data_IF_844843649644
#
_entry.id   IF_844843649644
#
_cell.length_a   1.000
_cell.length_b   1.000
_cell.length_c   1.000
_cell.angle_alpha   90.00
_cell.angle_beta   90.00
_cell.angle_gamma   90.00
#
_symmetry.space_group_name_H-M   'P 1'
#
loop_
_entity.id
_entity.type
_entity.pdbx_description
1 polymer ?
#
# COMPACT_ATOMS: atom_id res chain seq x y z
N UNK A 1 18.14 -22.42 18.41
CA UNK A 1 17.78 -23.85 17.52
C UNK A 1 17.31 -24.71 17.95
N UNK A 2 16.06 -24.97 18.16
CA UNK A 2 15.54 -26.48 18.97
C UNK A 2 14.89 -26.86 16.84
N UNK A 3 15.47 -28.31 17.50
CA UNK A 3 14.51 -28.82 15.91
C UNK A 3 13.78 -30.18 16.61
N UNK A 4 12.79 -30.58 15.72
CA UNK A 4 11.89 -31.73 15.92
C UNK A 4 12.29 -32.63 15.01
N UNK A 5 11.75 -33.66 15.34
CA UNK A 5 11.70 -35.43 14.25
C UNK A 5 10.73 -34.95 13.37
N UNK A 6 9.75 -33.90 13.40
CA UNK A 6 8.30 -33.90 12.25
C UNK A 6 9.28 -32.80 11.59
N UNK A 7 10.48 -32.38 11.60
CA UNK A 7 10.54 -31.32 10.35
C UNK A 7 10.33 -29.86 11.07
N UNK A 8 10.10 -29.26 12.08
CA UNK A 8 10.02 -28.07 12.69
C UNK A 8 10.88 -27.17 13.05
N UNK A 9 11.56 -26.24 13.22
CA UNK A 9 12.77 -25.78 13.72
C UNK A 9 11.93 -24.19 14.52
N UNK A 10 12.14 -23.89 15.87
CA UNK A 10 11.91 -22.62 16.45
C UNK A 10 13.34 -21.74 17.18
N UNK A 11 13.86 -21.08 17.20
CA UNK A 11 14.63 -20.03 18.01
C UNK A 11 14.04 -18.74 18.38
N UNK A 12 14.68 -18.07 18.94
CA UNK A 12 14.73 -16.61 19.33
C UNK A 12 15.73 -15.70 19.39
N UNK A 13 15.39 -14.56 18.98
CA UNK A 13 15.98 -13.51 18.99
C UNK A 13 15.78 -12.38 19.44
N UNK A 14 17.27 -11.17 19.19
CA UNK A 14 16.84 -9.52 19.85
C UNK A 14 17.17 -8.65 18.82
N UNK A 15 17.36 -9.30 18.04
CA UNK A 15 17.07 -8.57 16.87
C UNK A 15 16.31 -9.34 15.30
N UNK A 16 15.64 -8.04 14.98
CA UNK A 16 14.68 -8.21 13.24
C UNK A 16 15.84 -8.90 12.43
N UNK A 17 17.28 -8.36 12.42
CA UNK A 17 18.38 -8.84 11.65
C UNK A 17 18.81 -10.27 11.59
N UNK A 18 18.70 -10.56 12.92
CA UNK A 18 19.06 -11.51 13.59
C UNK A 18 17.88 -12.95 12.86
N UNK A 19 16.63 -12.40 13.22
CA UNK A 19 15.03 -13.28 12.71
C UNK A 19 15.56 -13.36 11.50
N UNK A 20 16.00 -12.32 10.46
CA UNK A 20 15.98 -12.24 8.45
C UNK A 20 17.15 -13.67 8.11
N UNK A 21 18.10 -13.43 9.19
CA UNK A 21 19.38 -14.52 8.98
C UNK A 21 18.83 -15.83 9.28
N UNK A 22 17.89 -16.18 10.25
CA UNK A 22 17.17 -17.62 10.69
C UNK A 22 16.87 -17.70 9.33
N UNK A 23 15.77 -16.83 9.00
CA UNK A 23 14.98 -17.17 7.62
C UNK A 23 15.70 -17.52 6.62
N UNK A 24 16.45 -16.84 5.88
CA UNK A 24 17.49 -17.14 5.16
C UNK A 24 18.21 -18.74 4.53
N UNK A 25 18.40 -19.06 6.44
CA UNK A 25 19.21 -20.05 6.89
C UNK A 25 18.32 -21.32 6.53
N UNK A 26 17.01 -21.26 7.13
CA UNK A 26 15.71 -21.96 6.80
C UNK A 26 15.59 -22.52 5.29
N UNK A 27 15.51 -21.37 4.72
CA UNK A 27 15.05 -21.45 2.98
C UNK A 27 15.96 -22.56 2.48
N UNK A 28 17.77 -22.86 3.13
CA UNK A 28 18.77 -23.40 2.49
C UNK A 28 17.89 -25.00 2.97
N UNK A 29 17.23 -25.07 3.85
CA UNK A 29 16.59 -25.95 4.86
C UNK A 29 15.67 -26.87 3.66
N UNK A 30 14.58 -26.03 3.05
CA UNK A 30 13.32 -26.10 2.52
C UNK A 30 12.32 -26.24 3.57
N UNK A 31 12.88 -25.43 4.49
CA UNK A 31 11.57 -24.71 5.53
C UNK A 31 11.05 -23.53 5.48
N UNK A 32 9.91 -22.85 5.53
CA UNK A 32 9.06 -22.13 5.25
C UNK A 32 8.82 -21.52 6.86
N UNK A 33 8.34 -20.00 6.86
CA UNK A 33 8.71 -19.13 8.07
C UNK A 33 6.78 -18.98 8.07
N UNK A 34 6.45 -19.84 9.50
CA UNK A 34 4.88 -20.50 9.51
C UNK A 34 4.50 -19.28 10.54
N UNK A 35 5.60 -19.66 11.84
CA UNK A 35 4.96 -18.41 13.26
C UNK A 35 6.36 -17.24 13.13
N UNK A 36 5.86 -16.36 13.51
CA UNK A 36 6.14 -15.10 14.07
C UNK A 36 6.27 -14.57 14.82
N UNK A 37 6.76 -14.02 15.59
CA UNK A 37 6.54 -13.34 16.87
C UNK A 37 7.06 -12.48 17.49
N UNK A 38 6.66 -10.99 18.29
CA UNK A 38 7.61 -10.33 19.18
C UNK A 38 7.06 -10.45 20.57
N UNK A 39 7.47 -10.13 21.27
CA UNK A 39 7.15 -10.36 22.99
C UNK A 39 8.28 -10.60 24.39
N UNK A 40 8.38 -10.10 25.24
CA UNK A 40 8.87 -10.20 26.38
C UNK A 40 10.41 -9.56 25.55
N UNK A 41 10.52 -8.40 24.37
CA UNK A 41 11.86 -8.21 24.44
C UNK A 41 12.76 -9.02 23.06
N UNK A 42 11.77 -10.02 22.56
CA UNK A 42 12.60 -10.70 21.84
C UNK A 42 11.53 -10.97 20.24
N UNK A 43 12.16 -11.70 18.99
CA UNK A 43 11.24 -12.01 18.32
C UNK A 43 11.75 -13.56 18.64
N UNK A 44 10.56 -14.47 18.36
CA UNK A 44 10.14 -16.25 17.96
C UNK A 44 10.00 -16.67 16.53
N UNK A 45 10.54 -17.08 16.36
CA UNK A 45 10.11 -17.73 15.05
C UNK A 45 10.06 -19.51 14.86
N UNK A 46 8.90 -19.75 13.94
CA UNK A 46 8.80 -21.26 13.90
C UNK A 46 9.33 -21.62 12.07
N UNK A 47 10.18 -22.35 11.95
CA UNK A 47 10.15 -22.67 10.66
C UNK A 47 9.86 -23.82 10.67
N UNK A 48 8.62 -24.76 9.01
CA UNK A 48 8.38 -25.84 8.68
C UNK A 48 8.76 -26.00 7.48
N UNK A 49 9.04 -27.39 8.09
CA UNK A 49 9.35 -28.19 6.52
C UNK A 49 8.04 -27.99 5.33
N UNK A 50 8.60 -27.85 4.16
CA UNK A 50 7.70 -27.99 2.91
C UNK A 50 8.31 -28.97 1.79
N UNK A 51 7.14 -29.44 1.51
CA UNK A 51 7.94 -30.26 -0.18
C UNK A 51 7.48 -29.49 -0.76
N UNK A 52 6.31 -28.05 -1.24
CA UNK A 52 6.24 -27.31 -2.24
C UNK A 52 7.09 -25.68 -2.66
N UNK A 53 6.94 -25.23 -1.20
CA UNK A 53 7.80 -23.96 -1.63
C UNK A 53 9.77 -24.34 -2.04
N UNK A 54 9.69 -23.14 -3.07
CA UNK A 54 11.53 -23.75 -3.09
C UNK A 54 12.05 -22.27 -2.84
N UNK A 55 11.31 -20.92 -2.59
CA UNK A 55 12.10 -19.67 -2.20
C UNK A 55 11.28 -18.93 -1.42
N UNK A 56 11.85 -18.30 -0.35
CA UNK A 56 11.34 -17.18 0.72
C UNK A 56 12.01 -16.35 0.54
N UNK A 57 11.80 -15.18 0.40
CA UNK A 57 11.79 -14.40 0.76
C UNK A 57 11.48 -13.52 2.09
N UNK A 58 11.99 -12.45 2.94
CA UNK A 58 11.11 -11.34 3.92
C UNK A 58 11.89 -10.46 3.55
N UNK A 59 11.13 -9.33 4.20
CA UNK A 59 11.37 -8.21 4.54
C UNK A 59 10.73 -7.46 5.91
N UNK A 60 11.69 -6.34 5.97
CA UNK A 60 10.65 -5.78 7.20
C UNK A 60 11.42 -4.01 7.50
N UNK A 61 10.34 -3.57 8.19
CA UNK A 61 10.99 -1.76 8.26
C UNK A 61 9.90 -1.39 8.64
N UNK A 62 9.84 0.16 9.68
CA UNK A 62 8.67 0.87 10.13
C UNK A 62 7.65 1.10 9.49
N UNK A 63 7.81 0.57 8.61
CA UNK A 63 6.07 0.90 7.66
C UNK A 63 6.26 -0.89 7.05
N UNK A 64 4.52 -1.20 6.64
CA UNK A 64 4.55 -2.43 6.03
C UNK A 64 4.77 -2.32 4.51
N UNK A 65 5.65 -3.24 4.15
CA UNK A 65 6.30 -3.20 2.86
C UNK A 65 5.47 -3.40 1.53
N UNK A 66 4.58 -2.40 1.21
CA UNK A 66 3.14 -2.33 0.12
C UNK A 66 4.13 -2.92 -1.25
N UNK A 67 4.72 -2.19 -1.35
CA UNK A 67 5.39 -1.77 -2.86
C UNK A 67 5.92 -3.02 -3.04
N UNK A 68 7.29 -3.83 -2.19
CA UNK A 68 7.15 -5.09 -2.55
C UNK A 68 6.36 -6.31 -2.30
N UNK A 69 5.57 -6.49 -1.61
CA UNK A 69 4.78 -7.38 -2.06
C UNK A 69 4.28 -6.96 -3.51
N UNK A 70 3.88 -5.94 -4.22
CA UNK A 70 3.10 -5.86 -4.67
C UNK A 70 4.27 -6.75 -6.19
N UNK A 71 5.83 -6.30 -6.32
CA UNK A 71 6.54 -6.79 -6.76
C UNK A 71 6.87 -8.64 -6.92
N UNK A 72 6.37 -8.72 -5.29
CA UNK A 72 6.66 -10.12 -5.38
C UNK A 72 5.71 -10.84 -5.90
N UNK A 73 4.33 -10.10 -5.85
CA UNK A 73 3.07 -10.88 -6.43
C UNK A 73 3.76 -11.21 -7.93
N UNK A 74 3.84 -10.02 -8.77
CA UNK A 74 4.48 -10.44 -10.06
C UNK A 74 5.57 -11.39 -10.19
N UNK A 75 5.88 -11.88 -9.04
CA UNK A 75 7.14 -13.32 -9.42
C UNK A 75 6.39 -14.40 -8.85
N UNK A 76 5.17 -14.42 -8.88
CA UNK A 76 4.45 -15.86 -8.21
C UNK A 76 4.69 -16.15 -7.01
N UNK A 77 4.59 -14.74 -5.92
CA UNK A 77 5.60 -15.13 -4.59
C UNK A 77 4.15 -14.81 -3.81
N UNK A 78 4.09 -15.03 -2.47
CA UNK A 78 2.64 -14.87 -1.80
C UNK A 78 3.15 -14.64 -0.68
N UNK A 79 2.53 -14.29 0.11
CA UNK A 79 2.38 -13.59 1.60
C UNK A 79 1.97 -15.09 2.69
N UNK A 80 3.36 -15.32 3.10
CA UNK A 80 3.06 -16.62 4.34
C UNK A 80 2.73 -16.40 5.63
N UNK A 81 3.71 -15.34 5.72
CA UNK A 81 3.57 -14.43 7.34
C UNK A 81 3.62 -13.08 7.35
N UNK A 82 2.86 -12.49 8.20
CA UNK A 82 2.94 -10.95 8.59
C UNK A 82 3.34 -10.93 9.99
N UNK A 83 4.10 -9.98 10.86
CA UNK A 83 4.11 -9.55 11.99
C UNK A 83 4.09 -8.23 12.22
N UNK A 84 3.88 -7.72 13.43
CA UNK A 84 4.62 -6.41 13.82
C UNK A 84 5.20 -6.41 15.34
N UNK A 85 6.24 -6.11 15.62
CA UNK A 85 6.87 -6.01 16.57
C UNK A 85 8.17 -5.15 16.86
N UNK A 86 8.63 -4.66 17.83
CA UNK A 86 9.88 -4.03 18.72
C UNK A 86 9.89 -2.40 17.49
N UNK A 87 8.82 -2.20 16.86
CA UNK A 87 8.60 -0.80 15.82
C UNK A 87 8.61 -1.22 14.43
N UNK A 88 8.96 -2.49 14.06
CA UNK A 88 8.98 -2.89 12.61
C UNK A 88 7.84 -3.95 12.50
N UNK A 89 7.69 -3.78 11.32
CA UNK A 89 6.08 -4.63 10.25
C UNK A 89 7.30 -6.05 9.65
N UNK A 90 7.49 -7.11 9.71
CA UNK A 90 8.14 -8.31 9.12
C UNK A 90 6.99 -9.00 8.20
N UNK A 91 7.38 -8.95 7.02
CA UNK A 91 6.62 -9.47 5.94
C UNK A 91 7.55 -10.88 5.12
N UNK A 92 6.95 -12.18 5.32
CA UNK A 92 7.87 -13.26 4.20
C UNK A 92 6.84 -13.58 3.52
N UNK A 93 7.51 -13.50 2.57
CA UNK A 93 7.02 -14.38 1.33
C UNK A 93 7.14 -15.46 0.56
N UNK A 94 6.79 -16.46 -0.18
CA UNK A 94 7.30 -18.48 -0.18
C UNK A 94 6.65 -17.79 -2.09
N UNK A 95 7.78 -18.56 -3.06
CA UNK A 95 7.16 -18.99 -4.15
C UNK A 95 6.10 -20.35 -3.92
N UNK A 96 5.46 -20.95 -4.65
CA UNK A 96 4.81 -21.86 -5.10
C UNK A 96 3.76 -22.33 -3.86
N UNK A 97 3.38 -21.12 -3.01
CA UNK A 97 2.02 -21.40 -2.30
C UNK A 97 0.77 -21.97 -2.98
N UNK A 98 0.26 -22.55 -2.09
CA UNK A 98 -1.21 -23.66 -2.04
C UNK A 98 -2.58 -22.63 -2.56
N UNK A 99 -1.98 -21.05 -3.01
CA UNK A 99 -3.05 -20.25 -3.19
C UNK A 99 -3.03 -19.99 -4.65
N UNK A 100 -4.45 -19.85 -5.29
CA UNK A 100 -4.53 -18.97 -6.80
C UNK A 100 -4.82 -18.14 -6.61
N UNK A 101 -5.16 -17.06 -6.29
CA UNK A 101 -5.33 -15.57 -5.38
C UNK A 101 -4.73 -15.24 -4.63
N UNK A 102 -4.03 -14.08 -3.58
CA UNK A 102 -4.22 -13.88 -2.25
C UNK A 102 -4.27 -11.61 -2.48
N UNK A 103 -4.94 -11.71 -1.75
CA UNK A 103 -5.32 -10.22 -1.55
C UNK A 103 -4.70 -10.13 0.22
N UNK A 104 -4.30 -8.13 0.51
CA UNK A 104 -4.24 -7.79 1.65
C UNK A 104 -5.30 -6.77 1.64
N UNK A 105 -4.86 -6.01 2.96
CA UNK A 105 -5.40 -4.71 3.25
C UNK A 105 -5.52 -4.30 4.59
N UNK A 106 -4.69 -2.81 4.65
CA UNK A 106 -4.58 -2.28 6.21
C UNK A 106 -6.09 -1.71 6.51
N UNK A 107 -6.40 -1.36 7.66
CA UNK A 107 -7.67 -1.03 8.65
C UNK A 107 -7.26 -0.56 9.81
N UNK A 108 -8.44 0.29 9.87
CA UNK A 108 -7.59 1.23 11.53
C UNK A 108 -8.63 0.85 12.54
N UNK A 109 -9.55 -0.36 12.79
CA UNK A 109 -10.17 -0.77 13.09
C UNK A 109 -10.33 -2.21 13.20
N UNK A 110 -10.83 -3.23 14.05
CA UNK A 110 -11.41 -4.53 14.22
C UNK A 110 -12.60 -4.23 13.02
N UNK A 111 -13.58 -3.20 13.11
CA UNK A 111 -15.23 -3.36 12.70
C UNK A 111 -14.63 -3.19 11.07
N UNK A 112 -13.63 -2.37 10.96
CA UNK A 112 -13.13 -2.57 8.95
C UNK A 112 -12.65 -3.45 8.73
N UNK A 113 -11.87 -4.28 9.87
CA UNK A 113 -11.33 -5.50 9.42
C UNK A 113 -12.19 -6.67 8.56
N UNK A 114 -13.46 -6.60 9.84
CA UNK A 114 -14.23 -7.35 9.38
C UNK A 114 -15.16 -7.11 8.48
N UNK A 115 -15.46 -5.98 8.27
CA UNK A 115 -16.17 -5.29 7.49
C UNK A 115 -15.43 -6.14 5.98
N UNK A 116 -14.29 -5.63 5.37
CA UNK A 116 -13.43 -6.36 4.45
C UNK A 116 -13.54 -7.92 4.01
N UNK A 117 -12.88 -8.52 5.27
CA UNK A 117 -13.17 -9.98 5.61
C UNK A 117 -14.77 -10.54 4.65
N UNK A 118 -15.55 -10.07 5.26
CA UNK A 118 -16.94 -10.31 4.82
C UNK A 118 -17.02 -9.99 3.38
N UNK A 119 -16.50 -8.77 3.05
CA UNK A 119 -16.92 -7.85 1.14
C UNK A 119 -16.25 -9.64 0.25
N UNK A 120 -14.71 -9.83 0.96
CA UNK A 120 -14.28 -10.96 0.21
C UNK A 120 -14.87 -11.80 0.08
N UNK A 121 -15.36 -12.21 1.18
CA UNK A 121 -16.11 -13.58 1.31
C UNK A 121 -17.72 -13.14 0.42
N UNK A 122 -18.08 -12.61 0.04
CA UNK A 122 -19.45 -12.20 -0.40
C UNK A 122 -18.78 -12.20 -1.87
N UNK A 123 -17.70 -11.64 -2.46
CA UNK A 123 -16.95 -11.67 -3.91
C UNK A 123 -17.14 -13.16 -4.21
N UNK A 124 -16.03 -14.17 -3.36
CA UNK A 124 -15.56 -15.26 -3.56
C UNK A 124 -15.59 -15.54 -1.86
N UNK A 125 -16.87 -16.92 -2.00
CA UNK A 125 -16.34 -17.84 -0.20
C UNK A 125 -15.28 -18.38 -0.85
N UNK A 126 -14.38 -18.44 -1.48
CA UNK A 126 -13.09 -19.17 -1.19
C UNK A 126 -11.81 -18.68 -0.51
N UNK A 127 -12.10 -17.18 -0.66
CA UNK A 127 -11.11 -16.60 0.34
C UNK A 127 -11.14 -16.78 1.80
N UNK A 128 -9.85 -17.22 2.27
CA UNK A 128 -9.74 -17.22 3.48
C UNK A 128 -8.50 -16.20 3.86
N UNK A 129 -8.85 -16.06 5.18
CA UNK A 129 -7.97 -14.92 6.23
C UNK A 129 -7.01 -16.19 6.12
N UNK A 130 -5.81 -16.09 5.44
CA UNK A 130 -4.45 -16.70 5.87
C UNK A 130 -3.59 -16.39 6.69
N UNK A 131 -3.68 -14.79 6.96
CA UNK A 131 -3.37 -14.42 8.25
C UNK A 131 -3.69 -12.65 8.57
N UNK A 132 -2.95 -12.80 9.76
CA UNK A 132 -3.21 -11.46 10.36
C UNK A 132 -2.47 -10.90 11.18
N UNK A 133 -2.49 -9.52 11.13
CA UNK A 133 -1.46 -9.06 12.21
C UNK A 133 -1.92 -7.86 12.86
N UNK A 134 -1.72 -7.31 13.83
CA UNK A 134 -2.52 -6.33 14.32
C UNK A 134 -0.84 -5.09 15.17
N UNK A 135 -0.72 -3.75 15.14
CA UNK A 135 0.60 -3.11 14.96
C UNK A 135 0.65 -1.39 14.90
N UNK A 136 1.36 -0.80 15.32
CA UNK A 136 1.60 0.54 15.04
C UNK A 136 -0.34 0.90 15.14
N UNK A 137 -1.12 1.02 15.66
CA UNK A 137 -2.37 1.09 15.47
C UNK A 137 -2.96 0.20 14.30
N UNK A 138 -2.55 -0.06 13.59
CA UNK A 138 -3.19 -1.06 12.17
C UNK A 138 -3.42 -2.55 12.83
N UNK A 139 -4.51 -2.81 11.34
CA UNK A 139 -4.44 -3.97 11.46
C UNK A 139 -4.36 -4.20 9.76
N UNK A 140 -3.52 -5.43 9.61
CA UNK A 140 -3.23 -6.34 8.45
C UNK A 140 -3.87 -7.03 8.39
N UNK A 141 -4.75 -7.36 7.13
CA UNK A 141 -5.29 -8.67 6.86
C UNK A 141 -5.13 -9.37 5.66
N UNK A 142 -4.62 -10.77 5.61
CA UNK A 142 -3.80 -11.54 4.35
C UNK A 142 -5.23 -12.37 4.34
N UNK A 143 -5.60 -12.47 3.00
CA UNK A 143 -6.72 -13.31 2.27
C UNK A 143 -5.96 -13.85 1.20
N UNK A 144 -6.05 -15.23 1.09
CA UNK A 144 -6.04 -16.30 0.25
C UNK A 144 -6.90 -17.24 -0.67
N UNK A 145 -7.29 -17.52 -1.89
CA UNK A 145 -7.77 -18.17 -2.25
C UNK A 145 -7.35 -19.45 -2.34
N UNK A 146 -7.92 -21.05 -1.61
CA UNK A 146 -7.09 -22.02 -1.85
C UNK A 146 -7.90 -22.80 -2.94
N UNK A 147 -7.57 -24.01 -3.13
CA UNK A 147 -8.16 -24.81 -4.23
C UNK A 147 -9.37 -25.73 -3.26
N UNK A 148 -9.60 -26.13 -2.29
CA UNK A 148 -10.18 -26.47 -1.70
C UNK A 148 -11.09 -25.24 -0.67
N UNK A 149 -12.17 -25.25 -0.15
CA UNK A 149 -12.27 -24.40 0.53
C UNK A 149 -12.64 -25.01 2.02
N UNK A 150 -12.33 -24.04 2.96
CA UNK A 150 -12.06 -24.54 4.02
C UNK A 150 -12.96 -23.58 4.43
N UNK A 151 -14.37 -24.05 5.54
CA UNK A 151 -15.15 -23.15 6.22
C UNK A 151 -14.62 -22.18 7.26
N UNK A 152 -14.42 -20.93 7.43
CA UNK A 152 -14.02 -20.44 8.44
C UNK A 152 -15.08 -19.55 9.23
N UNK A 153 -14.82 -19.33 10.49
CA UNK A 153 -15.58 -18.58 11.73
C UNK A 153 -14.57 -17.95 12.42
N UNK A 154 -14.27 -16.53 12.52
CA UNK A 154 -13.59 -15.48 13.77
C UNK A 154 -14.86 -15.09 14.68
N UNK A 155 -13.80 -15.02 15.68
CA UNK A 155 -14.14 -13.91 17.16
C UNK A 155 -13.53 -13.04 17.91
N UNK A 156 -13.55 -11.76 17.60
CA UNK A 156 -13.20 -11.01 18.41
C UNK A 156 -13.78 -11.19 20.43
N UNK A 157 -13.01 -10.73 21.98
CA UNK A 157 -13.02 -10.95 22.73
C UNK A 157 -12.35 -10.56 24.22
N UNK A 158 -12.59 -9.71 24.63
CA UNK A 158 -11.86 -9.31 25.84
C UNK A 158 -11.13 -10.04 26.63
N UNK A 159 -11.60 -11.36 26.53
CA UNK A 159 -10.93 -12.38 27.43
C UNK A 159 -10.77 -13.50 26.18
N UNK A 160 -9.62 -14.47 26.81
CA UNK A 160 -9.19 -15.63 25.92
C UNK A 160 -10.46 -16.41 25.70
N UNK A 161 -11.07 -16.58 24.49
CA UNK A 161 -12.43 -17.46 23.77
C UNK A 161 -12.43 -19.41 24.21
N UNK A 162 -12.19 -19.25 25.25
CA UNK A 162 -11.73 -20.71 25.42
C UNK A 162 -12.91 -21.85 24.93
N UNK A 163 -14.24 -21.38 25.72
CA UNK A 163 -15.20 -22.49 25.22
C UNK A 163 -15.88 -22.31 23.80
N UNK A 164 -15.91 -21.23 23.50
CA UNK A 164 -15.77 -21.27 21.65
C UNK A 164 -15.14 -21.68 21.10
N UNK A 165 -13.48 -21.79 20.94
CA UNK A 165 -12.70 -22.57 20.64
C UNK A 165 -13.06 -23.89 21.50
N UNK A 166 -13.20 -24.61 22.17
CA UNK A 166 -13.84 -26.21 22.81
C UNK A 166 -15.37 -26.22 21.94
N UNK A 167 -15.96 -25.44 21.72
CA UNK A 167 -16.93 -25.99 20.66
C UNK A 167 -16.65 -25.87 19.27
N UNK A 168 -15.98 -25.01 18.57
CA UNK A 168 -15.52 -24.95 17.59
C UNK A 168 -14.78 -26.74 17.42
N UNK A 169 -13.99 -27.11 18.13
CA UNK A 169 -13.35 -28.25 17.76
C UNK A 169 -13.94 -29.15 17.88
N UNK A 170 -15.07 -29.59 18.39
CA UNK A 170 -16.11 -30.19 18.19
C UNK A 170 -16.77 -30.31 16.89
N UNK A 171 -17.12 -29.21 16.43
CA UNK A 171 -17.49 -29.20 14.76
C UNK A 171 -16.46 -29.05 13.74
N UNK A 172 -15.12 -29.65 14.15
CA UNK A 172 -14.10 -30.17 12.89
C UNK A 172 -13.36 -28.82 12.70
N UNK A 173 -13.51 -27.35 13.58
CA UNK A 173 -12.59 -26.61 12.97
C UNK A 173 -11.21 -26.41 14.02
N UNK A 174 -10.17 -25.99 13.77
CA UNK A 174 -9.33 -25.53 14.62
C UNK A 174 -8.59 -24.15 14.55
N UNK A 175 -7.87 -23.90 14.97
CA UNK A 175 -7.10 -22.15 15.50
C UNK A 175 -6.37 -22.14 14.68
N UNK A 176 -6.25 -21.28 13.45
CA UNK A 176 -5.64 -21.18 11.55
C UNK A 176 -5.07 -19.82 12.20
N UNK A 177 -5.44 -18.87 12.81
CA UNK A 177 -4.95 -17.69 13.28
C UNK A 177 -5.22 -17.00 14.29
N UNK A 178 -4.38 -16.37 15.44
CA UNK A 178 -4.66 -15.49 16.72
C UNK A 178 -3.41 -14.56 16.90
N UNK A 179 -4.67 -13.09 17.04
CA UNK A 179 -3.73 -12.36 17.24
C UNK A 179 -4.75 -11.41 18.59
N UNK A 180 -3.84 -10.71 19.44
CA UNK A 180 -3.96 -9.92 20.41
C UNK A 180 -3.78 -8.09 20.23
N UNK A 181 -4.30 -6.94 20.38
CA UNK A 181 -4.40 -5.99 20.07
C UNK A 181 -4.31 -5.03 21.11
N UNK A 182 -3.84 -6.07 22.48
CA UNK A 182 -3.80 -5.09 23.97
C UNK A 182 -5.02 -5.16 24.63
N UNK A 183 -5.81 -5.14 24.11
CA UNK A 183 -7.22 -5.37 24.62
C UNK A 183 -8.39 -6.65 24.29
N UNK A 184 -7.92 -7.11 23.14
CA UNK A 184 -8.74 -8.25 22.84
C UNK A 184 -8.38 -8.95 22.36
N UNK A 185 -9.04 -10.26 22.19
CA UNK A 185 -8.46 -11.54 21.16
C UNK A 185 -9.03 -11.99 20.08
N UNK A 186 -8.35 -12.07 18.86
CA UNK A 186 -8.66 -12.23 17.75
C UNK A 186 -8.61 -13.64 16.91
N UNK A 187 -8.99 -14.65 17.19
CA UNK A 187 -9.23 -16.23 16.62
C UNK A 187 -9.68 -16.25 15.51
N UNK A 188 -8.87 -16.96 14.48
CA UNK A 188 -9.92 -17.79 13.74
C UNK A 188 -9.68 -18.69 13.55
N UNK A 189 -10.61 -19.94 13.59
CA UNK A 189 -11.08 -21.13 13.30
C UNK A 189 -11.21 -21.41 12.13
N UNK A 190 -10.39 -22.08 11.43
CA UNK A 190 -10.69 -23.46 10.06
C UNK A 190 -10.84 -24.39 10.56
N UNK A 191 -12.06 -25.12 9.24
CA UNK A 191 -11.96 -26.54 9.00
C UNK A 191 -11.25 -27.28 8.32
N UNK A 192 -10.60 -27.78 8.98
CA UNK A 192 -9.39 -29.08 8.11
C UNK A 192 -10.33 -30.37 8.21
N UNK A 193 -10.57 -30.83 7.06
CA UNK A 193 -11.14 -32.28 7.05
C UNK A 193 -10.23 -33.32 8.02
N UNK A 194 -8.98 -33.20 8.39
CA UNK A 194 -7.78 -34.16 9.03
C UNK A 194 -7.03 -33.95 10.19
N UNK A 195 -7.62 -32.53 11.06
CA UNK A 195 -6.96 -32.18 12.45
C UNK A 195 -7.41 -32.57 13.69
N UNK A 196 -7.62 -34.18 14.20
CA UNK A 196 -8.63 -34.01 15.32
C UNK A 196 -7.87 -34.03 16.32
N UNK A 197 -6.61 -33.55 16.61
CA UNK A 197 -5.57 -33.22 17.38
C UNK A 197 -5.05 -32.55 18.20
N UNK A 198 -5.43 -30.98 17.75
CA UNK A 198 -4.67 -29.96 18.40
C UNK A 198 -4.87 -30.00 20.14
N UNK A 199 -4.12 -29.21 20.59
CA UNK A 199 -3.90 -28.60 21.75
C UNK A 199 -3.78 -27.25 22.15
N UNK A 200 -4.09 -26.47 22.68
CA UNK A 200 -3.97 -24.87 22.78
C UNK A 200 -3.76 -24.99 24.40
N UNK A 201 -2.66 -24.06 24.45
CA UNK A 201 -2.27 -23.73 25.87
C UNK A 201 -2.75 -22.19 26.28
N UNK A 202 -3.80 -21.86 28.14
CA UNK A 202 -4.00 -21.11 28.21
C UNK A 202 -2.93 -19.77 28.08
N UNK A 203 -3.10 -18.87 28.23
CA UNK A 203 -2.21 -18.02 28.27
C UNK A 203 -1.45 -17.74 29.33
N UNK A 204 -0.30 -17.49 29.38
CA UNK A 204 0.66 -17.56 30.25
C UNK A 204 1.55 -16.58 30.28
N UNK A 205 2.45 -16.38 31.57
CA UNK A 205 3.93 -15.89 31.58
C UNK A 205 4.56 -16.33 31.00
N UNK A 206 5.56 -15.86 29.81
CA UNK A 206 7.01 -15.80 29.25
C UNK A 206 7.18 -17.19 28.28
N UNK A 207 7.52 -17.24 27.21
CA UNK A 207 7.57 -18.38 25.91
C UNK A 207 8.03 -19.86 26.15
N UNK A 208 7.01 -20.64 26.38
CA UNK A 208 6.65 -22.02 27.12
C UNK A 208 7.45 -22.88 26.55
N UNK A 209 8.78 -23.03 26.80
CA UNK A 209 9.79 -23.71 26.26
C UNK A 209 9.50 -25.22 26.16
N UNK A 210 9.34 -24.99 27.63
CA UNK A 210 9.50 -26.82 28.38
C UNK A 210 8.34 -27.66 27.36
N UNK A 211 6.59 -26.78 27.45
CA UNK A 211 5.62 -27.16 26.63
C UNK A 211 5.74 -27.30 25.70
N UNK A 212 6.17 -26.87 24.84
CA UNK A 212 6.63 -27.23 23.19
C UNK A 212 7.63 -28.13 23.43
N UNK A 213 8.51 -28.93 23.84
CA UNK A 213 9.53 -29.55 23.91
C UNK A 213 8.67 -30.98 24.15
N UNK A 214 7.90 -30.68 25.18
CA UNK A 214 6.85 -31.87 25.92
C UNK A 214 6.18 -32.42 24.54
N UNK A 215 5.61 -31.50 24.42
CA UNK A 215 4.04 -31.64 22.83
C UNK A 215 5.25 -32.42 21.58
N UNK A 216 6.39 -31.73 21.26
CA UNK A 216 7.13 -32.32 20.27
C UNK A 216 7.66 -34.13 20.43
N UNK A 217 8.34 -34.02 21.94
CA UNK A 217 8.76 -35.55 22.28
C UNK A 217 7.43 -36.10 22.02
N UNK A 218 6.13 -35.33 21.67
CA UNK A 218 4.52 -36.32 21.21
C UNK A 218 4.22 -36.18 20.18
N UNK A 219 5.67 -35.62 19.01
CA UNK A 219 5.34 -35.88 17.65
C UNK A 219 4.10 -34.53 17.30
N UNK A 220 3.89 -33.94 18.14
CA UNK A 220 3.14 -33.00 17.73
C UNK A 220 4.06 -31.46 17.49
N UNK A 221 2.94 -30.08 15.95
CA UNK A 221 4.28 -29.22 15.83
C UNK A 221 3.18 -28.12 16.42
N UNK A 222 3.84 -27.48 16.42
CA UNK A 222 3.54 -25.82 16.79
C UNK A 222 2.67 -25.07 14.98
N UNK A 223 1.02 -24.68 15.29
CA UNK A 223 0.34 -24.42 14.56
C UNK A 223 0.26 -23.06 14.79
N UNK A 224 0.04 -22.75 15.90
CA UNK A 224 0.27 -21.16 15.71
C UNK A 224 0.96 -20.54 17.47
N UNK A 225 1.20 -19.09 17.01
CA UNK A 225 1.82 -18.71 18.46
C UNK A 225 1.32 -17.19 18.42
N UNK A 226 1.27 -16.79 19.31
CA UNK A 226 0.76 -15.09 19.96
C UNK A 226 1.46 -14.84 20.97
N UNK A 227 1.78 -13.35 21.14
CA UNK A 227 1.81 -12.96 22.61
C UNK A 227 0.86 -11.74 23.05
N UNK A 228 0.11 -12.36 23.70
CA UNK A 228 -0.43 -11.42 24.68
C UNK A 228 -0.08 -9.90 24.98
N UNK A 229 -0.28 -8.77 23.75
CA UNK A 229 -0.17 -7.31 24.39
C UNK A 229 -0.57 -6.50 25.15
N UNK A 230 -0.28 -6.39 26.66
CA UNK A 230 -0.37 -5.48 27.71
C UNK A 230 -0.50 -3.75 27.08
N UNK A 231 -1.72 -3.79 27.94
CA UNK A 231 -1.86 -2.45 28.48
C UNK A 231 0.00 -1.24 28.97
N UNK A 232 0.52 -1.98 29.35
CA UNK A 232 1.81 -1.51 29.83
C UNK A 232 2.67 -1.73 28.65
N UNK A 233 2.44 -2.61 28.08
CA UNK A 233 3.48 -3.09 26.52
C UNK A 233 3.28 -1.72 25.32
N UNK A 234 2.76 -1.45 25.62
CA UNK A 234 2.34 -0.14 24.60
C UNK A 234 3.60 0.97 25.15
N UNK A 235 4.19 0.83 25.25
CA UNK A 235 5.21 2.38 24.89
C UNK A 235 4.11 3.35 24.17
N UNK A 236 4.11 4.45 25.15
CA UNK A 236 3.32 5.40 24.75
C UNK A 236 3.74 6.17 23.56
N UNK A 237 3.50 5.62 22.38
CA UNK A 237 3.77 5.96 21.21
C UNK A 237 2.80 7.03 20.45
N UNK A 238 1.91 7.65 21.10
CA UNK A 238 1.35 9.28 20.90
C UNK A 238 1.79 9.84 20.42
N UNK A 239 3.11 10.19 20.50
CA UNK A 239 3.87 11.01 19.73
C UNK A 239 4.28 10.37 18.17
N UNK A 240 4.47 9.19 18.09
CA UNK A 240 4.82 8.34 16.96
C UNK A 240 3.10 8.21 16.04
N UNK A 241 1.81 8.06 16.61
CA UNK A 241 1.02 7.51 16.24
C UNK A 241 0.88 9.54 15.29
N UNK A 242 0.99 10.74 15.70
CA UNK A 242 1.22 11.63 14.54
C UNK A 242 2.14 11.64 13.81
N UNK A 243 3.08 11.08 13.71
CA UNK A 243 4.28 10.88 12.65
C UNK A 243 3.82 10.03 11.79
N UNK A 244 3.31 8.93 11.64
CA UNK A 244 3.52 7.56 11.25
C UNK A 244 1.55 7.04 10.50
N UNK A 245 0.56 7.96 11.31
CA UNK A 245 -0.86 7.47 10.89
C UNK A 245 -1.76 8.54 10.22
N UNK A 246 -1.33 9.66 9.86
CA UNK A 246 -1.87 10.53 8.66
C UNK A 246 -0.96 10.18 7.25
N UNK A 247 -2.29 10.20 6.46
CA UNK A 247 -1.38 10.84 5.49
C UNK A 247 -0.66 12.26 4.83
N UNK A 248 0.44 12.17 4.49
CA UNK A 248 1.18 13.65 4.30
C UNK A 248 0.26 14.13 3.66
N UNK A 249 0.14 15.82 4.04
CA UNK A 249 -0.71 16.87 3.79
C UNK A 249 -0.39 16.85 2.08
N UNK A 250 0.76 16.38 1.57
CA UNK A 250 0.77 16.06 -0.17
C UNK A 250 -0.04 14.92 -0.42
N UNK A 251 -0.28 14.10 0.16
CA UNK A 251 -0.98 13.10 -0.19
C UNK A 251 -2.45 12.59 0.06
N UNK A 252 -3.03 13.71 1.16
CA UNK A 252 -4.24 14.15 1.34
C UNK A 252 -4.53 15.26 0.08
N UNK A 253 -3.55 16.20 -0.35
CA UNK A 253 -3.66 16.88 -1.26
C UNK A 253 -3.87 16.28 -2.86
N UNK A 254 -2.97 15.50 -3.57
CA UNK A 254 -3.31 14.19 -4.13
C UNK A 254 -4.36 13.95 -4.10
N UNK A 255 -5.14 13.04 -3.46
CA UNK A 255 -5.99 12.13 -3.26
C UNK A 255 -7.64 13.42 -3.41
N UNK A 256 -7.42 14.36 -3.22
CA UNK A 256 -8.26 15.47 -2.97
C UNK A 256 -8.55 16.48 -4.55
N UNK A 257 -7.22 16.41 -4.94
CA UNK A 257 -7.24 16.42 -6.61
C UNK A 257 -7.50 15.62 -7.70
N UNK A 258 -7.40 14.17 -7.36
CA UNK A 258 -8.00 13.37 -7.69
C UNK A 258 -9.52 13.08 -7.94
N UNK A 259 -10.18 13.17 -6.92
CA UNK A 259 -11.46 13.51 -6.44
C UNK A 259 -12.34 14.70 -6.71
N UNK A 260 -11.30 15.35 -7.19
CA UNK A 260 -11.95 17.47 -7.91
C UNK A 260 -12.26 18.34 -6.89
N UNK A 261 -12.19 17.24 -5.44
CA UNK A 261 -11.91 18.30 -4.69
C UNK A 261 -11.43 19.43 -4.60
N UNK A 262 -11.19 20.06 -5.26
CA UNK A 262 -10.32 21.10 -5.52
C UNK A 262 -9.68 22.03 -4.23
N UNK A 263 -11.02 22.34 -3.63
CA UNK A 263 -10.94 23.27 -2.28
C UNK A 263 -10.18 22.47 -0.93
N UNK A 264 -10.58 21.36 -1.11
CA UNK A 264 -9.50 20.48 -0.16
C UNK A 264 -8.58 19.95 -0.64
N UNK A 265 -8.43 19.99 -1.78
CA UNK A 265 -6.39 19.90 -2.35
C UNK A 265 -5.87 21.44 -2.45
N UNK A 266 -6.00 22.48 -2.34
CA UNK A 266 -5.83 23.66 -2.07
C UNK A 266 -5.54 23.92 -0.37
N UNK A 267 -6.07 23.25 0.63
CA UNK A 267 -6.41 23.11 1.82
C UNK A 267 -4.87 22.56 2.55
N UNK A 268 -4.72 21.28 1.47
CA UNK A 268 -3.59 20.40 2.26
C UNK A 268 -2.37 20.54 1.21
N UNK A 269 -2.95 21.27 0.17
CA UNK A 269 -1.34 21.99 -0.44
C UNK A 269 -1.01 22.89 0.25
N UNK A 270 -1.50 24.12 0.89
CA UNK A 270 -0.99 25.01 1.63
C UNK A 270 -0.36 24.37 2.78
N UNK A 271 -0.90 23.51 3.53
CA UNK A 271 -0.33 22.75 4.37
C UNK A 271 0.89 21.93 4.61
N UNK A 272 0.82 21.89 3.95
CA UNK A 272 1.99 20.75 3.48
C UNK A 272 3.89 22.03 2.92
N UNK A 273 3.14 22.83 2.36
CA UNK A 273 3.61 24.07 2.01
C UNK A 273 4.33 24.83 2.85
N UNK A 274 3.40 24.26 4.32
CA UNK A 274 4.27 25.05 5.38
C UNK A 274 4.72 24.19 5.98
N UNK A 275 5.01 22.74 5.81
CA UNK A 275 6.00 21.77 6.15
C UNK A 275 7.38 21.88 5.89
N UNK A 276 6.94 21.96 4.29
CA UNK A 276 8.03 21.91 3.14
C UNK A 276 7.77 23.25 2.27
N UNK A 277 8.57 23.98 2.24
CA UNK A 277 8.16 25.61 1.64
C UNK A 277 9.02 25.51 0.55
N UNK A 278 10.08 25.01 0.02
CA UNK A 278 11.14 24.59 -0.91
C UNK A 278 10.99 23.70 -1.79
N UNK A 279 9.79 22.88 -1.65
CA UNK A 279 9.61 21.91 -2.95
C UNK A 279 8.70 22.49 -4.04
N UNK A 280 9.20 22.65 -5.71
CA UNK A 280 8.73 23.32 -6.43
C UNK A 280 7.64 22.66 -6.55
N UNK A 281 7.09 21.56 -6.76
CA UNK A 281 6.29 20.06 -6.78
C UNK A 281 4.67 20.65 -6.43
N UNK A 282 5.03 21.51 -4.76
CA UNK A 282 4.02 21.33 -4.34
C UNK A 282 3.72 22.71 -4.59
N UNK A 283 4.42 23.94 -4.77
CA UNK A 283 3.71 25.51 -5.27
C UNK A 283 3.21 25.14 -6.57
N UNK A 284 4.04 24.16 -7.48
CA UNK A 284 3.10 24.19 -8.33
C UNK A 284 1.37 23.12 -8.69
N UNK A 285 1.31 22.10 -7.85
CA UNK A 285 0.37 21.68 -7.56
C UNK A 285 -1.15 22.21 -6.95
N UNK A 286 -0.40 23.35 -6.06
CA UNK A 286 -1.50 24.58 -5.54
C UNK A 286 -1.90 25.18 -6.41
N UNK A 287 -1.24 25.69 -6.95
CA UNK A 287 -1.12 26.76 -8.29
C UNK A 287 -1.94 25.98 -9.37
N UNK A 288 -1.97 24.40 -9.79
CA UNK A 288 -2.61 23.89 -10.50
C UNK A 288 -4.64 23.82 -9.66
N UNK A 289 -4.17 23.36 -8.88
CA UNK A 289 -5.77 23.15 -8.02
C UNK A 289 -6.45 24.52 -7.78
N UNK A 290 -5.77 25.48 -8.08
CA UNK A 290 -6.52 26.69 -7.79
C UNK A 290 -7.09 27.36 -9.07
N UNK A 291 -6.23 27.21 -10.41
CA UNK A 291 -6.66 27.03 -11.53
C UNK A 291 -7.53 26.32 -12.16
N UNK A 292 -7.81 24.91 -11.43
CA UNK A 292 -8.92 23.88 -11.78
C UNK A 292 -10.26 24.62 -10.96
N UNK A 293 -10.15 25.41 -9.62
CA UNK A 293 -11.13 25.89 -8.93
C UNK A 293 -11.67 26.97 -9.55
N UNK A 294 -11.08 27.66 -10.60
CA UNK A 294 -11.40 28.65 -11.04
C UNK A 294 -10.88 29.99 -10.60
N UNK A 295 -9.81 29.84 -9.32
CA UNK A 295 -8.87 31.54 -8.86
C UNK A 295 -7.89 31.40 -9.71
N UNK A 296 -8.10 32.15 -10.82
CA UNK A 296 -6.35 31.96 -11.68
C UNK A 296 -5.49 33.20 -10.97
N UNK A 297 -6.57 34.06 -10.64
CA UNK A 297 -5.11 35.57 -10.06
C UNK A 297 -4.58 34.91 -9.18
N UNK A 298 -4.98 33.92 -7.93
CA UNK A 298 -4.45 33.41 -7.16
C UNK A 298 -3.24 32.64 -7.10
N UNK A 299 -3.33 31.46 -8.02
CA UNK A 299 -2.92 30.61 -8.65
C UNK A 299 -1.50 31.15 -9.27
N UNK A 300 -1.55 32.57 -10.31
CA UNK A 300 -0.13 32.84 -10.60
C UNK A 300 0.84 33.16 -9.58
N UNK A 301 0.47 33.30 -8.26
CA UNK A 301 1.52 33.74 -7.46
C UNK A 301 2.27 32.47 -7.06
N UNK A 302 1.60 31.44 -7.00
CA UNK A 302 2.37 30.11 -6.64
C UNK A 302 2.56 29.58 -7.55
N UNK A 303 2.38 29.88 -8.77
CA UNK A 303 3.50 29.03 -10.11
C UNK A 303 4.56 29.79 -10.42
N UNK A 304 4.53 31.23 -9.97
CA UNK A 304 5.70 31.82 -9.83
C UNK A 304 7.02 31.71 -8.76
N UNK A 305 6.09 31.14 -7.83
CA UNK A 305 6.78 30.96 -6.66
C UNK A 305 7.91 29.70 -7.18
N UNK A 306 7.26 28.31 -7.51
CA UNK A 306 7.45 27.41 -8.51
C UNK A 306 8.52 27.50 -9.09
N UNK A 307 8.66 28.34 -10.13
CA UNK A 307 9.15 28.38 -11.26
C UNK A 307 10.74 29.36 -11.34
N UNK A 308 10.58 30.17 -9.47
CA UNK A 308 11.62 30.70 -9.04
C UNK A 308 12.67 29.62 -8.17
N UNK A 309 11.88 28.50 -7.23
CA UNK A 309 12.50 27.37 -6.77
C UNK A 309 13.20 26.64 -8.11
N UNK A 310 12.45 26.56 -8.95
CA UNK A 310 13.03 25.41 -9.95
C UNK A 310 12.39 25.46 -11.19
N UNK A 311 12.51 25.99 -12.11
CA UNK A 311 11.99 26.03 -13.72
C UNK A 311 11.89 24.75 -14.70
N UNK A 312 10.58 24.18 -14.41
CA UNK A 312 10.72 22.78 -15.22
C UNK A 312 9.35 22.94 -16.11
N UNK A 313 9.22 21.89 -17.29
CA UNK A 313 8.25 21.59 -18.58
C UNK A 313 6.83 22.13 -17.69
N UNK A 314 6.41 21.58 -16.45
CA UNK A 314 4.92 21.57 -15.83
C UNK A 314 4.73 22.66 -15.41
N UNK A 315 6.19 23.20 -14.76
CA UNK A 315 5.39 24.22 -13.76
C UNK A 315 5.51 25.96 -15.00
N UNK A 316 5.77 25.47 -16.22
CA UNK A 316 5.70 26.59 -17.67
C UNK A 316 4.57 26.21 -17.67
N UNK A 317 3.96 24.89 -18.22
CA UNK A 317 3.04 24.36 -18.51
C UNK A 317 1.73 24.99 -17.58
N UNK A 318 1.65 25.01 -16.84
CA UNK A 318 0.70 25.65 -15.45
C UNK A 318 0.42 27.11 -15.94
N UNK A 319 1.47 27.52 -15.57
CA UNK A 319 1.49 29.14 -15.75
C UNK A 319 1.12 29.87 -16.97
N UNK A 320 1.46 29.12 -17.60
CA UNK A 320 0.70 29.00 -19.67
C UNK A 320 -0.70 28.96 -19.38
N UNK A 321 -1.49 28.38 -18.74
CA UNK A 321 -2.52 27.97 -18.41
C UNK A 321 -3.35 28.92 -17.89
N UNK A 322 -2.78 28.83 -16.56
CA UNK A 322 -3.06 30.40 -15.47
C UNK A 322 -3.27 31.61 -16.51
N UNK A 323 -2.33 31.86 -17.30
CA UNK A 323 -2.47 33.35 -17.78
C UNK A 323 -3.44 33.41 -19.10
N UNK A 324 -4.11 32.45 -19.33
CA UNK A 324 -4.85 31.98 -20.33
C UNK A 324 -6.25 32.33 -19.89
N UNK A 325 -6.25 31.65 -18.90
CA UNK A 325 -7.55 31.90 -17.64
C UNK A 325 -7.72 32.95 -17.40
N UNK A 326 -6.68 34.05 -17.32
CA UNK A 326 -6.71 35.61 -17.45
C UNK A 326 -7.01 36.20 -18.16
N UNK A 327 -7.19 35.55 -19.93
CA UNK A 327 -7.09 36.33 -21.36
C UNK A 327 -6.10 36.16 -21.51
N UNK A 328 -4.67 36.52 -20.66
CA UNK A 328 -3.61 37.10 -21.01
C UNK A 328 -2.89 36.07 -21.70
N UNK A 329 -3.80 35.66 -23.08
CA UNK A 329 -3.08 34.80 -24.34
C UNK A 329 -1.84 35.15 -24.75
N UNK A 330 -1.54 36.04 -25.28
CA UNK A 330 -0.24 36.59 -25.91
C UNK A 330 1.15 36.03 -25.33
N UNK A 331 0.93 36.33 -23.91
CA UNK A 331 1.92 36.41 -22.92
C UNK A 331 1.78 34.89 -22.26
N UNK A 332 0.90 34.11 -22.23
CA UNK A 332 0.89 32.47 -22.00
C UNK A 332 2.20 31.94 -23.21
N UNK A 333 2.13 32.33 -24.30
CA UNK A 333 2.81 31.45 -25.44
C UNK A 333 4.25 31.45 -25.13
N UNK A 334 5.00 32.21 -24.65
CA UNK A 334 6.40 32.08 -24.14
C UNK A 334 6.63 31.23 -23.10
N UNK A 335 5.52 30.93 -22.08
CA UNK A 335 5.85 30.02 -20.86
C UNK A 335 5.18 28.32 -21.40
N UNK A 336 4.23 28.21 -23.16
CA UNK A 336 4.19 27.63 -23.62
C UNK A 336 5.32 26.67 -24.34
N UNK A 337 5.87 27.68 -24.97
CA UNK A 337 7.41 27.63 -25.53
C UNK A 337 8.27 26.84 -24.72
N UNK A 338 8.88 27.69 -23.41
CA UNK A 338 9.52 27.31 -22.78
C UNK A 338 9.21 25.61 -22.02
N UNK A 339 7.94 25.52 -21.49
CA UNK A 339 7.44 24.44 -21.18
C UNK A 339 7.78 22.88 -22.64
N UNK A 340 7.51 23.25 -23.74
CA UNK A 340 7.92 22.58 -25.01
C UNK A 340 9.89 22.23 -24.50
N UNK A 341 10.33 23.31 -24.39
CA UNK A 341 11.75 23.21 -24.91
C UNK A 341 12.26 22.38 -23.65
N UNK A 342 12.01 22.77 -22.61
CA UNK A 342 12.12 22.05 -21.00
C UNK A 342 11.81 20.21 -21.12
N UNK A 343 10.31 20.14 -21.80
CA UNK A 343 10.14 18.78 -21.87
C UNK A 343 11.02 18.07 -22.38
N UNK A 344 11.14 18.42 -23.98
CA UNK A 344 12.52 17.99 -25.05
C UNK A 344 14.05 17.70 -24.15
N UNK A 345 14.39 18.57 -23.34
CA UNK A 345 15.50 18.33 -22.72
C UNK A 345 15.12 17.19 -21.65
N UNK A 346 14.29 16.86 -21.02
CA UNK A 346 13.86 16.42 -19.64
C UNK A 346 13.88 14.17 -20.34
N UNK A 347 12.63 14.41 -21.34
CA UNK A 347 12.59 13.39 -21.78
C UNK A 347 13.18 12.91 -23.15
N UNK A 348 13.68 11.49 -23.38
CA UNK A 348 14.47 11.33 -24.29
C UNK A 348 13.48 11.02 -25.61
N UNK A 349 12.22 10.73 -25.17
CA UNK A 349 10.80 11.00 -26.26
C UNK A 349 10.19 12.11 -25.78
N UNK A 350 9.59 13.43 -26.93
CA UNK A 350 8.26 13.79 -26.45
C UNK A 350 7.18 12.98 -26.91
N UNK A 351 6.33 12.80 -25.62
CA UNK A 351 5.32 11.71 -26.09
C UNK A 351 3.98 12.33 -24.98
N UNK A 352 3.58 13.77 -25.39
CA UNK A 352 2.75 14.50 -24.44
C UNK A 352 2.30 15.48 -25.42
N UNK A 353 1.14 14.93 -26.54
CA UNK A 353 0.42 15.92 -27.75
C UNK A 353 -0.23 17.37 -26.98
N UNK A 354 -1.16 16.98 -25.61
CA UNK A 354 -1.16 18.35 -25.07
C UNK A 354 -0.16 19.45 -24.49
N UNK A 355 0.97 19.37 -24.48
CA UNK A 355 1.59 20.19 -24.80
C UNK A 355 1.26 21.50 -25.59
N UNK A 356 1.26 20.35 -27.27
CA UNK A 356 1.25 21.61 -28.01
C UNK A 356 -0.60 21.85 -28.28
N UNK A 357 -1.73 20.72 -27.82
CA UNK A 357 -2.76 21.19 -27.70
C UNK A 357 -3.16 22.47 -27.18
N UNK A 358 -2.40 22.52 -26.22
CA UNK A 358 -3.15 23.76 -25.03
C UNK A 358 -1.99 25.08 -25.70
N UNK A 359 -1.11 24.77 -26.63
CA UNK A 359 -0.63 26.09 -26.99
C UNK A 359 -1.14 26.91 -28.27
N UNK A 360 -1.66 25.39 -28.90
CA UNK A 360 -2.63 25.90 -30.18
C UNK A 360 -3.66 26.39 -29.57
N UNK A 361 -4.47 26.21 -28.23
CA UNK A 361 -5.89 26.92 -28.37
C UNK A 361 -5.33 28.34 -27.42
N UNK A 362 -4.27 28.72 -27.05
CA UNK A 362 -3.71 29.71 -27.03
C UNK A 362 -3.54 30.42 -28.36
N UNK A 363 -2.89 30.19 -29.13
CA UNK A 363 -2.46 30.77 -30.08
C UNK A 363 -4.01 31.20 -31.21
N UNK A 364 -4.98 30.42 -30.97
CA UNK A 364 -6.19 30.18 -31.61
C UNK A 364 -6.75 31.66 -30.40
N UNK A 365 -6.38 31.44 -29.63
CA UNK A 365 -7.28 32.69 -28.46
C UNK A 365 -6.84 34.52 -29.08
N UNK A 366 -5.51 34.36 -29.73
CA UNK A 366 -4.98 35.60 -30.58
C UNK A 366 -5.17 35.59 -31.88
N UNK A 367 -6.36 34.63 -32.70
CA UNK A 367 -6.47 34.71 -33.66
C UNK A 367 -5.36 34.51 -34.95
N UNK A 368 -4.28 33.48 -34.33
CA UNK A 368 -2.94 32.70 -34.94
C UNK A 368 -3.59 31.56 -35.11
N UNK A 369 -4.61 31.35 -36.22
CA UNK A 369 -5.20 29.96 -36.65
C UNK A 369 -4.57 29.30 -37.30
N UNK A 370 -3.63 29.62 -38.05
CA UNK A 370 -2.18 28.89 -38.46
C UNK A 370 -1.29 28.79 -37.99
N UNK A 371 -0.80 28.93 -37.02
CA UNK A 371 -0.13 28.37 -36.18
C UNK A 371 -0.52 27.68 -35.15
N UNK A 372 -2.06 27.81 -34.68
CA UNK A 372 -2.78 26.47 -33.97
C UNK A 372 -2.88 25.35 -34.69
N UNK A 373 -3.54 25.45 -36.12
CA UNK A 373 -3.09 24.17 -36.66
C UNK A 373 -2.40 23.85 -36.50
N UNK A 374 -0.62 24.21 -37.14
CA UNK A 374 0.58 23.33 -37.14
C UNK A 374 0.65 22.76 -35.71
N UNK A 375 0.23 23.71 -34.42
CA UNK A 375 0.92 23.12 -33.26
C UNK A 375 -0.45 21.61 -32.52
N UNK A 376 -1.86 21.65 -33.37
CA UNK A 376 -2.89 20.45 -33.61
C UNK A 376 -2.17 18.89 -34.01
N UNK A 377 -1.75 19.72 -35.21
CA UNK A 377 -0.67 18.53 -36.48
C UNK A 377 -0.11 17.69 -35.86
N UNK A 378 1.15 18.44 -34.74
CA UNK A 378 2.22 17.99 -34.01
C UNK A 378 1.81 17.19 -33.09
N UNK A 379 0.11 17.31 -32.44
CA UNK A 379 -0.20 16.87 -31.17
C UNK A 379 -0.75 15.85 -31.54
N UNK A 380 -1.44 15.44 -33.00
CA UNK A 380 -1.85 14.18 -33.66
C UNK A 380 -0.67 13.18 -34.02
N UNK A 381 0.29 13.99 -34.57
CA UNK A 381 1.19 13.12 -35.02
C UNK A 381 1.93 12.52 -33.40
N UNK A 382 1.83 12.85 -32.32
CA UNK A 382 2.07 11.94 -31.38
C UNK A 382 1.08 10.82 -30.37
N UNK A 383 -0.51 11.70 -30.69
CA UNK A 383 -1.14 10.93 -30.75
C UNK A 383 -2.24 11.07 -31.69
N UNK A 384 -2.44 9.85 -32.58
CA UNK A 384 -3.14 9.87 -33.34
C UNK A 384 -4.46 8.89 -33.70
N UNK A 385 -4.80 8.45 -32.45
CA UNK A 385 -6.01 8.20 -32.45
C UNK A 385 -6.84 8.38 -31.40
N UNK A 386 -6.14 10.30 -30.91
CA UNK A 386 -7.47 10.72 -30.22
C UNK A 386 -8.42 11.63 -30.75
N UNK A 387 -9.59 11.70 -30.91
CA UNK A 387 -10.84 12.02 -31.58
C UNK A 387 -10.55 13.18 -31.41
N UNK A 388 -10.42 14.11 -30.34
CA UNK A 388 -10.66 15.55 -30.01
C UNK A 388 -9.65 15.96 -30.93
N UNK A 389 -8.39 15.82 -30.82
CA UNK A 389 -7.74 16.67 -31.78
C UNK A 389 -8.20 16.71 -33.49
N UNK A 390 -8.14 15.85 -33.57
CA UNK A 390 -8.95 15.56 -35.10
C UNK A 390 -10.49 16.81 -35.19
N UNK A 391 -11.39 16.59 -34.39
CA UNK A 391 -12.15 17.80 -34.86
C UNK A 391 -11.42 18.98 -33.92
N UNK A 392 -10.39 19.56 -33.12
CA UNK A 392 -10.30 20.81 -33.08
C UNK A 392 -9.35 21.34 -34.66
N UNK A 393 -8.86 20.48 -35.29
CA UNK A 393 -8.13 20.20 -36.31
C UNK A 393 -9.58 21.11 -37.47
N UNK A 394 -10.18 20.31 -37.57
CA UNK A 394 -11.55 20.74 -38.43
C UNK A 394 -11.92 22.14 -37.92
N UNK A 395 -12.15 22.54 -36.74
CA UNK A 395 -12.54 23.65 -36.27
C UNK A 395 -11.69 24.47 -36.76
N UNK A 396 -10.80 24.66 -36.36
CA UNK A 396 -9.32 25.49 -36.87
C UNK A 396 -9.01 25.96 -38.35
N UNK A 397 -9.26 25.11 -39.22
CA UNK A 397 -9.56 25.03 -40.26
C UNK A 397 -10.75 25.79 -41.14
N UNK A 398 -12.06 25.41 -40.37
CA UNK A 398 -12.91 26.74 -40.80
C UNK A 398 -12.65 27.97 -40.29
N UNK A 399 -12.24 28.50 -38.93
CA UNK A 399 -12.06 29.16 -38.82
C UNK A 399 -10.89 30.22 -39.63
N UNK A 400 -9.84 29.56 -39.74
CA UNK A 400 -8.72 29.82 -41.00
C UNK A 400 -9.21 30.34 -42.09
N UNK A 401 -10.27 29.39 -42.99
CA UNK A 401 -10.79 29.69 -44.21
C UNK A 401 -12.20 31.06 -44.27
N UNK A 402 -12.45 31.38 -42.95
CA UNK A 402 -13.46 32.74 -42.91
C UNK A 402 -13.09 33.85 -42.70
N UNK A 403 -11.32 34.16 -42.81
CA UNK A 403 -11.01 35.20 -43.03
C UNK A 403 -10.45 35.44 -44.26
#
# INVERSE_FOLDING_TARGET
>A
MTENSEGQAYDSFNSISDLEKFVLEQAKKNRVITEVVYGDGKWYAVATHTSSATKIECKWGLSFPSDWVEERWKEDMYINKITYGDGYWFVAMIDKAPYVDQSWGRRLSWTEAEKFIKEKWDVNNKYNITDLAYGNGYWYIVMSVLKEYEGQSFKDSETFPNDWINTKYKDGYNVSCIEHDGKKWYVVMTKHTKNPGEIIFNPQKGFPEAKIKTQWDNSRRISSLVYARSEEDDDDYSWMEALFSEKSNKEKAAEKLAAKDYPGAIQYYKAAIAENGKDEVLWNNLAWAKYLNGNCSDALSDVDKAITLKSTSYNNHTKASILKCQNKCAEAIKYFDEAIRLYRKEQEKFTSGEYYADRADVKRCIGNYSGAIEDIELAIAIEPYNSKLKDTLKELNKLAGNK
#
